data_IF_344887549834
#
_entry.id   IF_344887549834
#
_cell.length_a   1.000
_cell.length_b   1.000
_cell.length_c   1.000
_cell.angle_alpha   90.00
_cell.angle_beta   90.00
_cell.angle_gamma   90.00
#
_symmetry.space_group_name_H-M   'P 1'
#
loop_
_entity.id
_entity.type
_entity.pdbx_description
1 polymer ?
#
# COMPACT_ATOMS: atom_id res chain seq x y z
N UNK A 1 4.87 -15.54 13.25
CA UNK A 1 4.09 -14.32 12.65
C UNK A 1 4.63 -13.67 11.59
N UNK A 2 4.46 -13.46 10.63
CA UNK A 2 4.92 -12.95 9.06
C UNK A 2 4.56 -11.23 9.81
N UNK A 3 5.86 -10.74 9.60
CA UNK A 3 5.73 -8.95 9.67
C UNK A 3 4.71 -8.38 8.85
N UNK A 4 4.40 -9.11 7.43
CA UNK A 4 3.63 -8.50 6.50
C UNK A 4 1.88 -8.55 7.25
N UNK A 5 1.97 -9.72 7.83
CA UNK A 5 0.81 -10.09 8.58
C UNK A 5 0.11 -8.83 9.83
N UNK A 6 1.68 -8.72 10.54
CA UNK A 6 1.50 -7.07 11.64
C UNK A 6 1.41 -5.93 10.73
N UNK A 7 1.94 -5.82 10.01
CA UNK A 7 1.98 -4.38 9.62
C UNK A 7 0.87 -3.95 8.37
N UNK A 8 0.35 -5.08 7.93
CA UNK A 8 -1.60 -5.09 7.77
C UNK A 8 -2.68 -4.98 8.56
N UNK A 9 -2.90 -5.55 9.67
CA UNK A 9 -3.12 -5.06 10.80
C UNK A 9 -3.23 -3.46 11.48
N UNK A 10 -1.72 -3.22 11.50
CA UNK A 10 -2.10 -2.20 12.29
C UNK A 10 -1.66 -0.54 11.54
N UNK A 11 -1.74 -1.03 10.44
CA UNK A 11 -2.02 -0.33 9.01
C UNK A 11 -3.27 0.03 9.00
N UNK A 12 -4.07 -1.11 9.35
CA UNK A 12 -5.95 -0.79 9.34
C UNK A 12 -5.81 -1.11 7.55
N UNK A 13 -5.25 -1.71 6.74
CA UNK A 13 -5.68 -2.03 5.69
C UNK A 13 -6.89 -3.18 5.60
N UNK A 14 -7.03 -3.23 4.33
CA UNK A 14 -8.55 -3.84 4.23
C UNK A 14 -8.31 -4.47 2.75
N UNK A 15 -9.38 -5.44 2.25
CA UNK A 15 -9.02 -6.32 1.14
C UNK A 15 -10.12 -4.72 0.17
N UNK A 16 -8.98 -4.95 -0.87
CA UNK A 16 -8.33 -6.00 -1.58
C UNK A 16 -6.37 -5.63 -1.43
N UNK A 17 -6.30 -4.74 -0.44
CA UNK A 17 -5.34 -4.06 -0.07
C UNK A 17 -4.50 -5.50 0.47
N UNK A 18 -2.88 -5.63 0.16
CA UNK A 18 -2.35 -6.65 1.19
C UNK A 18 -1.03 -5.96 1.47
N UNK A 19 -0.03 -5.96 2.28
CA UNK A 19 1.49 -6.12 2.44
C UNK A 19 2.23 -6.96 1.29
N UNK A 20 2.88 -6.62 0.58
CA UNK A 20 3.90 -7.46 -0.42
C UNK A 20 5.05 -7.68 0.54
N UNK A 21 5.88 -6.56 1.06
CA UNK A 21 7.10 -6.81 1.38
C UNK A 21 6.98 -5.90 2.56
N UNK A 22 8.04 -5.97 3.89
CA UNK A 22 8.67 -5.50 4.76
C UNK A 22 10.07 -5.17 4.36
N UNK A 23 10.78 -4.48 4.58
CA UNK A 23 12.30 -4.08 4.54
C UNK A 23 12.82 -2.86 5.78
N UNK A 24 13.35 -3.67 6.52
CA UNK A 24 13.93 -3.03 7.78
C UNK A 24 15.94 -2.82 7.26
N UNK A 25 15.48 -1.07 7.41
CA UNK A 25 17.12 -0.77 7.26
C UNK A 25 17.49 -0.36 8.29
N UNK A 26 18.56 -0.86 8.93
CA UNK A 26 19.30 -1.20 10.64
C UNK A 26 19.73 0.64 10.97
N UNK A 27 20.69 0.61 9.07
CA UNK A 27 21.59 1.47 9.46
C UNK A 27 21.20 2.76 9.32
N UNK A 28 20.33 3.10 8.48
CA UNK A 28 19.50 4.26 7.75
C UNK A 28 18.23 4.48 8.97
N UNK A 29 17.99 3.30 10.10
CA UNK A 29 16.82 3.87 10.91
C UNK A 29 15.55 3.78 10.64
N UNK A 30 15.28 3.22 9.07
CA UNK A 30 14.27 2.97 8.03
C UNK A 30 13.63 1.55 8.10
N UNK A 31 11.72 1.67 7.74
CA UNK A 31 11.58 0.36 7.58
C UNK A 31 10.55 1.23 6.09
N UNK A 32 10.43 0.18 5.17
CA UNK A 32 9.80 0.58 3.98
C UNK A 32 8.87 -0.54 3.61
N UNK A 33 7.66 -0.25 3.60
CA UNK A 33 6.19 -1.07 3.73
C UNK A 33 5.72 -1.06 2.06
N UNK A 34 5.81 -2.39 1.47
CA UNK A 34 5.42 -1.89 0.10
C UNK A 34 3.87 -2.86 0.44
N UNK A 35 3.01 -1.98 -0.47
CA UNK A 35 1.65 -2.26 -0.27
C UNK A 35 0.95 -2.46 -1.67
N UNK A 36 0.15 -3.40 -2.23
CA UNK A 36 -0.53 -3.65 -3.40
C UNK A 36 -1.62 -4.19 -3.10
N UNK A 37 -2.59 -4.70 -4.30
CA UNK A 37 -3.96 -4.89 -4.15
C UNK A 37 -3.86 -6.26 -5.03
N UNK A 38 -5.14 -7.01 -5.07
CA UNK A 38 -5.28 -8.52 -5.92
C UNK A 38 -5.17 -8.28 -7.27
N UNK A 39 -5.01 -8.62 -8.00
CA UNK A 39 -5.66 -8.46 -9.64
C UNK A 39 -6.80 -8.59 -9.80
N UNK A 40 -7.73 -8.32 -10.89
CA UNK A 40 -9.06 -8.36 -11.05
C UNK A 40 -9.97 -7.35 -10.20
N UNK A 41 -9.32 -6.59 -9.49
CA UNK A 41 -9.94 -5.60 -8.62
C UNK A 41 -10.62 -4.57 -9.38
N UNK A 42 -12.04 -4.24 -8.71
CA UNK A 42 -12.69 -3.16 -9.55
C UNK A 42 -12.41 -1.71 -8.36
N UNK A 43 -12.46 -0.96 -8.77
CA UNK A 43 -12.12 0.13 -8.17
C UNK A 43 -13.85 1.59 -8.92
N UNK A 44 -14.15 2.11 -7.78
CA UNK A 44 -15.26 3.64 -7.96
C UNK A 44 -14.54 4.63 -8.41
N UNK A 45 -14.98 5.31 -9.44
CA UNK A 45 -14.53 6.08 -10.40
C UNK A 45 -14.99 7.46 -9.32
N UNK A 46 -13.74 8.39 -8.91
CA UNK A 46 -13.78 9.24 -7.86
C UNK A 46 -14.91 10.57 -8.96
N UNK A 47 -14.82 10.73 -9.78
CA UNK A 47 -15.62 11.62 -10.62
C UNK A 47 -17.17 11.16 -10.89
N UNK A 48 -17.12 10.16 -11.33
CA UNK A 48 -19.06 9.29 -11.49
C UNK A 48 -19.70 8.20 -10.74
N UNK A 49 -18.59 7.61 -9.66
CA UNK A 49 -19.03 6.71 -8.67
C UNK A 49 -19.33 5.27 -9.61
N UNK A 50 -19.02 5.14 -10.77
CA UNK A 50 -19.35 3.04 -11.17
C UNK A 50 -18.08 2.78 -10.69
N UNK A 51 -18.29 1.51 -10.84
CA UNK A 51 -17.44 0.69 -10.27
C UNK A 51 -16.64 0.19 -12.32
N UNK A 52 -15.46 0.15 -12.37
CA UNK A 52 -14.52 -0.24 -12.89
C UNK A 52 -13.52 -0.58 -12.90
N UNK A 53 -13.39 -1.77 -14.06
CA UNK A 53 -11.89 -2.19 -13.76
C UNK A 53 -10.56 -1.19 -13.75
N UNK A 54 -9.41 -2.15 -13.06
CA UNK A 54 -8.23 -1.06 -12.90
C UNK A 54 -7.85 -0.75 -14.41
N UNK A 55 -7.49 0.02 -15.22
CA UNK A 55 -6.91 0.10 -16.17
C UNK A 55 -5.26 -0.05 -16.30
N UNK A 56 -4.48 0.62 -15.20
CA UNK A 56 -3.04 1.21 -15.16
C UNK A 56 -2.89 1.30 -13.58
N UNK A 57 -1.84 1.23 -13.21
CA UNK A 57 -1.68 2.10 -12.03
C UNK A 57 -0.88 3.33 -12.14
N UNK A 58 -0.26 4.41 -11.10
CA UNK A 58 0.12 5.83 -11.17
C UNK A 58 1.52 4.72 -10.99
N UNK A 59 2.72 5.84 -11.38
CA UNK A 59 3.73 5.68 -10.89
C UNK A 59 3.90 5.50 -9.50
N UNK A 60 4.94 4.61 -8.71
CA UNK A 60 5.19 4.33 -7.23
C UNK A 60 5.16 5.45 -6.58
N UNK A 61 4.06 5.70 -5.30
CA UNK A 61 3.75 6.82 -4.36
C UNK A 61 4.26 6.64 -3.43
N UNK A 62 5.57 7.46 -2.16
CA UNK A 62 5.79 7.06 -0.98
C UNK A 62 5.13 7.67 -0.13
N UNK A 63 4.72 7.33 0.87
CA UNK A 63 3.72 8.22 2.10
C UNK A 63 4.56 7.85 3.25
N UNK A 64 5.27 8.93 3.93
CA UNK A 64 5.53 9.06 5.78
C UNK A 64 4.75 8.60 6.31
N UNK A 65 5.04 7.61 7.67
CA UNK A 65 3.66 7.34 8.26
C UNK A 65 4.85 7.71 9.32
N UNK A 66 3.52 7.21 11.01
CA UNK A 66 4.33 7.31 11.69
C UNK A 66 5.18 6.45 12.18
N UNK A 67 6.25 6.85 13.19
CA UNK A 67 7.26 5.86 13.25
C UNK A 67 7.25 4.63 13.60
N UNK A 68 7.39 3.11 13.65
CA UNK A 68 7.44 2.10 13.81
C UNK A 68 9.29 2.25 14.58
N UNK A 69 8.24 2.04 16.43
CA UNK A 69 9.85 2.41 17.12
C UNK A 69 10.34 3.36 16.72
N UNK A 70 11.61 3.34 17.02
CA UNK A 70 12.94 4.15 16.94
C UNK A 70 12.90 4.01 14.81
N UNK A 71 12.15 3.83 14.02
CA UNK A 71 12.04 3.25 12.21
C UNK A 71 11.56 4.38 12.35
N UNK A 72 12.23 5.51 10.61
CA UNK A 72 11.41 5.87 10.04
C UNK A 72 10.56 4.68 9.07
N UNK A 73 9.15 4.57 9.13
CA UNK A 73 8.40 4.14 8.40
C UNK A 73 7.84 4.92 7.18
N UNK A 74 8.07 4.23 6.18
CA UNK A 74 7.68 4.94 4.55
C UNK A 74 6.77 3.48 3.82
N UNK A 75 5.68 3.95 3.67
CA UNK A 75 4.91 3.20 2.78
C UNK A 75 5.16 3.22 0.95
N UNK A 76 4.91 2.29 0.61
CA UNK A 76 5.02 2.15 -0.73
C UNK A 76 4.04 1.35 -1.52
N UNK A 77 3.06 2.72 -2.57
CA UNK A 77 1.96 1.93 -2.80
C UNK A 77 1.70 2.36 -4.60
N UNK A 78 1.34 1.78 -5.49
CA UNK A 78 0.80 1.96 -6.95
C UNK A 78 -0.96 2.29 -6.64
N UNK A 79 -0.96 3.49 -6.85
CA UNK A 79 -2.47 3.70 -6.56
C UNK A 79 -3.40 3.47 -8.29
N UNK A 80 -4.58 2.47 -8.15
CA UNK A 80 -4.71 2.06 -8.96
C UNK A 80 -5.79 2.89 -10.04
N UNK A 81 -5.26 3.09 -11.42
CA UNK A 81 -6.26 4.16 -12.13
C UNK A 81 -7.73 3.58 -12.80
N UNK A 82 -8.86 4.22 -12.73
CA UNK A 82 -9.75 3.88 -13.51
C UNK A 82 -9.79 5.00 -14.95
N UNK A 83 -10.43 4.22 -15.76
CA UNK A 83 -10.94 5.32 -17.19
C UNK A 83 -12.31 4.88 -17.07
N UNK A 84 -13.27 6.16 -16.85
CA UNK A 84 -14.24 6.81 -17.37
C UNK A 84 -14.83 7.18 -18.17
#
# INVERSE_FOLDING_TARGET
MKDTDLYFRILGLTEPWFVEAVELDTAEGRVDIRVEHGPGVRWFCPTCGRELACRDHAEPRVWRHLDTCQFKTFLHARIPRVDC
#
